data_IF_115852245242
#
_entry.id   IF_115852245242
#
_cell.length_a   1.000
_cell.length_b   1.000
_cell.length_c   1.000
_cell.angle_alpha   90.00
_cell.angle_beta   90.00
_cell.angle_gamma   90.00
#
_symmetry.space_group_name_H-M   'P 1'
#
loop_
_entity.id
_entity.type
_entity.pdbx_description
1 polymer ?
#
# COMPACT_ATOMS: atom_id res chain seq x y z
N UNK A 1 42.18 -5.65 -7.25
CA UNK A 1 41.19 -6.59 -6.97
C UNK A 1 40.28 -6.62 -8.34
N UNK A 2 40.34 -7.84 -8.77
CA UNK A 2 39.22 -8.32 -9.73
C UNK A 2 37.82 -9.18 -8.49
N UNK A 3 36.97 -7.85 -8.65
CA UNK A 3 35.51 -7.64 -8.32
C UNK A 3 34.45 -9.40 -8.74
N UNK A 4 34.55 -10.35 -7.99
CA UNK A 4 34.06 -11.81 -8.39
C UNK A 4 32.98 -11.20 -8.67
N UNK A 5 32.11 -10.99 -9.64
CA UNK A 5 30.89 -10.82 -10.14
C UNK A 5 30.13 -12.11 -9.87
N UNK A 6 29.05 -12.37 -9.20
CA UNK A 6 28.37 -13.22 -8.58
C UNK A 6 27.34 -13.99 -9.60
N UNK A 7 27.42 -15.19 -9.74
CA UNK A 7 27.13 -16.24 -10.86
C UNK A 7 26.05 -15.93 -10.64
N UNK A 8 24.59 -15.96 -12.23
CA UNK A 8 23.17 -16.90 -11.66
C UNK A 8 23.20 -17.92 -10.57
N UNK A 9 23.92 -18.77 -11.36
CA UNK A 9 23.58 -20.08 -10.70
C UNK A 9 23.67 -19.98 -9.26
N UNK A 10 24.71 -19.23 -8.68
CA UNK A 10 24.98 -18.70 -7.06
C UNK A 10 24.08 -18.12 -6.69
N UNK A 11 22.91 -17.01 -7.79
CA UNK A 11 22.03 -16.45 -6.83
C UNK A 11 20.66 -17.17 -6.66
N UNK A 12 20.52 -18.22 -7.83
CA UNK A 12 19.51 -19.25 -7.46
C UNK A 12 19.86 -20.33 -6.61
N UNK A 13 20.69 -20.61 -6.53
CA UNK A 13 21.30 -21.55 -5.11
C UNK A 13 20.97 -20.64 -3.74
N UNK A 14 21.38 -18.97 -3.84
CA UNK A 14 20.96 -18.64 -2.40
C UNK A 14 19.74 -18.65 -2.49
N UNK A 15 18.67 -17.97 -3.39
CA UNK A 15 17.54 -18.17 -3.24
C UNK A 15 16.60 -19.23 -2.58
N UNK A 16 17.24 -20.73 -2.79
CA UNK A 16 16.63 -21.91 -2.91
C UNK A 16 17.03 -21.85 -1.55
N UNK A 17 18.21 -21.63 -1.13
CA UNK A 17 18.44 -21.91 0.32
C UNK A 17 18.07 -20.85 1.40
N UNK A 18 17.66 -19.50 1.01
CA UNK A 18 16.93 -18.31 1.65
C UNK A 18 15.64 -19.31 2.47
N UNK A 19 14.89 -19.67 1.13
CA UNK A 19 13.22 -20.04 1.15
C UNK A 19 12.30 -18.76 0.94
N UNK A 20 11.10 -19.29 1.23
CA UNK A 20 9.92 -17.89 0.75
C UNK A 20 9.78 -17.13 1.87
N UNK A 21 9.69 -15.90 1.78
CA UNK A 21 10.06 -14.63 2.50
C UNK A 21 8.68 -14.48 3.11
N UNK A 22 7.69 -15.04 2.61
CA UNK A 22 6.28 -15.15 3.12
C UNK A 22 6.28 -16.09 4.54
N UNK A 23 7.30 -16.97 4.49
CA UNK A 23 6.87 -17.84 5.44
C UNK A 23 7.58 -17.52 6.67
N UNK A 24 8.72 -17.08 6.83
CA UNK A 24 9.59 -16.21 7.99
C UNK A 24 9.21 -14.65 7.92
N UNK A 25 9.51 -14.45 9.46
CA UNK A 25 10.06 -12.78 9.19
C UNK A 25 10.94 -12.32 8.62
N UNK A 26 11.02 -10.92 8.47
CA UNK A 26 12.17 -10.40 7.63
C UNK A 26 13.49 -10.32 8.17
N UNK A 27 13.66 -10.54 9.53
CA UNK A 27 14.47 -10.73 10.28
C UNK A 27 15.28 -11.92 9.99
N UNK A 28 14.76 -12.59 10.12
CA UNK A 28 14.80 -14.24 10.17
C UNK A 28 15.58 -14.68 8.62
N UNK A 29 14.49 -13.97 7.47
CA UNK A 29 15.31 -14.07 6.05
C UNK A 29 16.31 -12.86 5.57
N UNK A 30 16.59 -11.74 6.22
CA UNK A 30 17.88 -10.99 6.75
C UNK A 30 18.77 -11.54 7.13
N UNK A 31 18.57 -12.53 8.36
CA UNK A 31 19.86 -13.34 8.87
C UNK A 31 20.34 -14.57 7.75
N UNK A 32 19.17 -15.20 7.65
CA UNK A 32 19.67 -16.16 6.37
C UNK A 32 20.22 -15.54 5.20
N UNK A 33 20.19 -14.68 4.46
CA UNK A 33 20.64 -14.09 3.68
C UNK A 33 22.13 -13.32 3.57
N UNK A 34 22.45 -12.84 4.69
CA UNK A 34 23.19 -12.82 5.12
C UNK A 34 24.33 -13.98 5.70
N UNK A 35 23.78 -14.83 5.81
CA UNK A 35 24.42 -16.38 6.12
C UNK A 35 24.66 -16.57 4.98
N UNK A 36 24.02 -16.66 3.85
CA UNK A 36 24.41 -17.75 2.47
C UNK A 36 25.13 -16.60 1.52
N UNK A 37 25.12 -14.89 1.73
CA UNK A 37 26.16 -14.06 1.15
C UNK A 37 26.94 -13.98 1.50
N UNK A 38 27.68 -14.11 3.04
CA UNK A 38 28.64 -13.90 3.69
C UNK A 38 30.23 -13.14 4.04
N UNK A 39 29.40 -12.14 3.09
CA UNK A 39 30.15 -10.63 3.68
C UNK A 39 28.48 -9.61 2.49
N UNK A 40 29.15 -8.22 3.11
CA UNK A 40 28.01 -6.98 2.37
C UNK A 40 28.00 -7.21 0.90
N UNK A 41 29.18 -7.33 0.22
CA UNK A 41 29.92 -6.89 -0.89
C UNK A 41 28.64 -8.10 -1.78
N UNK A 42 28.61 -9.35 -1.40
CA UNK A 42 28.13 -10.35 -2.11
C UNK A 42 26.44 -10.34 -2.01
N UNK A 43 26.07 -9.76 -0.86
CA UNK A 43 25.01 -9.47 -0.51
C UNK A 43 24.08 -8.25 -1.39
N UNK A 44 25.03 -7.46 -1.99
CA UNK A 44 24.88 -6.27 -2.98
C UNK A 44 24.51 -6.42 -4.13
N UNK A 45 25.79 -7.29 -4.66
CA UNK A 45 25.90 -8.04 -5.89
C UNK A 45 24.12 -9.21 -6.31
N UNK A 46 24.20 -9.84 -5.03
CA UNK A 46 22.91 -10.28 -5.10
C UNK A 46 21.63 -9.43 -5.25
N UNK A 47 21.19 -8.99 -4.43
CA UNK A 47 20.17 -7.90 -4.27
C UNK A 47 20.54 -7.16 -5.51
N UNK A 48 21.72 -6.62 -6.37
CA UNK A 48 21.21 -5.92 -8.01
C UNK A 48 21.13 -7.23 -8.73
N UNK A 49 21.09 -8.37 -8.46
CA UNK A 49 21.08 -9.33 -9.45
C UNK A 49 19.92 -10.16 -9.37
N UNK A 50 19.56 -10.17 -8.18
CA UNK A 50 18.30 -10.66 -7.70
C UNK A 50 16.57 -9.78 -8.03
N UNK A 51 17.53 -8.18 -8.05
CA UNK A 51 16.04 -7.76 -8.75
C UNK A 51 15.96 -7.45 -10.24
N UNK A 52 17.42 -7.61 -11.26
CA UNK A 52 17.36 -8.11 -12.28
C UNK A 52 16.52 -9.17 -12.64
N UNK A 53 16.85 -10.15 -12.21
CA UNK A 53 16.24 -11.36 -12.19
C UNK A 53 14.61 -11.35 -11.98
N UNK A 54 14.12 -10.80 -10.47
CA UNK A 54 13.11 -10.22 -10.47
C UNK A 54 11.95 -9.40 -11.66
N UNK A 55 12.64 -8.70 -13.00
CA UNK A 55 12.38 -8.33 -13.72
C UNK A 55 11.76 -9.46 -14.94
N UNK A 56 12.76 -10.34 -15.13
CA UNK A 56 13.02 -11.44 -15.79
C UNK A 56 11.60 -12.58 -14.98
N UNK A 57 11.25 -12.67 -14.09
CA UNK A 57 10.61 -14.17 -13.87
C UNK A 57 8.72 -13.26 -13.62
N UNK A 58 8.19 -14.43 -14.44
CA UNK A 58 6.75 -14.24 -14.09
C UNK A 58 6.37 -13.68 -12.72
N UNK A 59 5.58 -12.29 -13.05
CA UNK A 59 5.35 -12.13 -11.70
C UNK A 59 3.84 -12.71 -11.05
N UNK A 60 3.65 -12.92 -10.07
CA UNK A 60 2.38 -13.28 -9.63
C UNK A 60 1.00 -13.09 -9.80
N UNK A 61 0.55 -14.24 -10.17
CA UNK A 61 -1.42 -13.76 -10.53
C UNK A 61 -1.72 -13.05 -9.58
N UNK A 62 -2.64 -11.90 -9.59
CA UNK A 62 -2.83 -10.89 -8.77
C UNK A 62 -4.05 -11.92 -8.18
N UNK A 63 -5.02 -12.56 -8.84
CA UNK A 63 -5.78 -13.63 -7.86
C UNK A 63 -5.20 -14.46 -7.05
N UNK A 64 -4.00 -14.73 -7.05
CA UNK A 64 -3.55 -15.72 -6.18
C UNK A 64 -2.96 -15.54 -5.15
N UNK A 65 -2.43 -14.30 -5.09
CA UNK A 65 -2.04 -12.99 -4.16
C UNK A 65 -3.23 -12.73 -3.51
N UNK A 66 -4.51 -12.20 -4.33
CA UNK A 66 -5.82 -11.63 -3.15
C UNK A 66 -6.14 -12.99 -2.73
N UNK A 67 -6.06 -13.85 -3.10
CA UNK A 67 -6.36 -15.76 -2.41
C UNK A 67 -6.04 -15.65 -0.95
N UNK A 68 -4.08 -15.12 -1.12
CA UNK A 68 -3.48 -15.58 0.22
C UNK A 68 -3.31 -13.82 0.97
N UNK A 69 -3.95 -12.85 0.38
CA UNK A 69 -4.73 -11.69 1.51
C UNK A 69 -5.79 -12.20 2.00
N UNK A 70 -6.51 -12.39 1.54
CA UNK A 70 -7.78 -13.22 1.97
C UNK A 70 -7.71 -14.10 3.34
N UNK A 71 -6.88 -14.93 2.95
CA UNK A 71 -6.55 -16.00 4.36
C UNK A 71 -5.52 -15.64 5.69
N UNK A 72 -5.44 -14.53 5.34
CA UNK A 72 -4.38 -13.81 6.29
C UNK A 72 -4.96 -13.52 7.28
N UNK A 73 -4.59 -13.97 8.48
CA UNK A 73 -5.12 -13.33 9.96
C UNK A 73 -4.69 -12.06 10.34
N UNK A 74 -5.71 -10.87 9.81
CA UNK A 74 -5.58 -9.34 10.26
C UNK A 74 -5.27 -9.76 11.64
N UNK A 75 -5.46 -10.03 12.85
CA UNK A 75 -5.33 -9.64 14.01
C UNK A 75 -3.97 -10.47 14.30
N UNK A 76 -3.51 -11.16 13.23
CA UNK A 76 -2.27 -11.28 13.33
C UNK A 76 -0.79 -10.34 12.71
N UNK A 77 -0.44 -9.41 13.94
CA UNK A 77 0.10 -8.26 13.52
C UNK A 77 1.52 -9.05 12.58
N UNK A 78 2.36 -9.72 13.25
CA UNK A 78 3.42 -10.56 12.38
C UNK A 78 3.03 -11.19 11.42
N UNK A 79 1.62 -11.69 10.77
CA UNK A 79 1.27 -12.01 9.44
C UNK A 79 1.61 -10.96 8.70
N UNK A 80 0.84 -9.49 8.88
CA UNK A 80 0.54 -8.61 8.47
C UNK A 80 1.96 -8.01 8.05
N UNK A 81 3.14 -8.08 9.12
CA UNK A 81 4.29 -7.55 8.56
C UNK A 81 5.18 -8.62 7.68
N UNK A 82 4.89 -9.93 7.42
CA UNK A 82 5.37 -10.86 6.78
C UNK A 82 4.50 -10.96 5.12
N UNK A 83 3.16 -10.49 5.20
CA UNK A 83 3.20 -10.37 3.72
C UNK A 83 3.34 -8.56 3.50
N UNK A 84 3.26 -7.49 3.59
CA UNK A 84 4.08 -6.43 3.68
C UNK A 84 5.23 -6.50 3.05
N UNK A 85 6.53 -7.36 3.67
CA UNK A 85 7.41 -7.83 3.47
C UNK A 85 7.70 -8.71 2.16
N UNK A 86 6.70 -9.59 2.22
CA UNK A 86 6.52 -10.58 0.64
C UNK A 86 5.94 -9.69 -0.61
N UNK A 87 5.33 -8.52 0.05
CA UNK A 87 4.88 -7.33 -1.26
C UNK A 87 6.14 -6.59 -1.81
N UNK A 88 7.28 -6.43 -1.09
CA UNK A 88 8.92 -5.33 -1.37
C UNK A 88 9.01 -6.22 -1.99
N UNK A 89 9.59 -7.83 -1.83
CA UNK A 89 10.56 -8.75 -2.90
C UNK A 89 9.50 -9.12 -4.13
N UNK A 90 8.21 -9.41 -4.20
CA UNK A 90 7.84 -10.41 -5.16
C UNK A 90 7.21 -9.32 -5.97
N UNK A 91 6.95 -9.72 -6.99
CA UNK A 91 6.36 -8.84 -8.20
C UNK A 91 5.32 -9.39 -8.54
N UNK A 92 3.88 -8.86 -8.20
CA UNK A 92 2.56 -8.97 -8.05
C UNK A 92 2.35 -8.35 -9.42
N UNK A 93 1.54 -9.41 -10.64
CA UNK A 93 0.62 -8.43 -11.62
C UNK A 93 -0.44 -7.47 -10.90
N UNK A 94 -0.81 -6.34 -11.77
CA UNK A 94 -1.51 -5.59 -11.14
C UNK A 94 -3.51 -6.24 -10.62
N UNK A 95 -3.79 -5.71 -9.83
CA UNK A 95 -4.95 -5.95 -9.50
C UNK A 95 -6.44 -5.32 -10.09
N UNK A 96 -6.88 -5.96 -11.00
CA UNK A 96 -8.07 -4.96 -11.19
C UNK A 96 -9.56 -5.03 -10.49
N UNK A 97 -9.25 -3.70 -9.89
CA UNK A 97 -10.05 -3.10 -9.16
C UNK A 97 -11.79 -3.35 -9.85
N UNK A 98 -11.97 -2.71 -10.85
CA UNK A 98 -12.99 -2.47 -11.72
C UNK A 98 -12.71 -3.03 -13.33
N UNK A 99 -13.48 -3.56 -13.84
CA UNK A 99 -13.62 -3.82 -15.47
C UNK A 99 -14.40 -3.24 -15.69
N UNK A 100 -14.58 -1.47 -16.31
CA UNK A 100 -15.81 -1.32 -17.12
C UNK A 100 -15.51 -1.32 -18.99
N UNK A 101 -15.90 -1.89 -19.44
CA UNK A 101 -15.64 -1.88 -21.02
C UNK A 101 -14.52 -1.22 -21.70
N UNK A 102 -14.10 -0.31 -21.26
CA UNK A 102 -13.03 0.77 -21.88
C UNK A 102 -11.79 1.26 -20.86
N UNK A 103 -12.58 1.32 -19.81
CA UNK A 103 -11.55 2.12 -18.45
C UNK A 103 -11.80 1.09 -17.61
N UNK A 104 -9.92 0.46 -17.61
CA UNK A 104 -9.41 -0.35 -16.63
C UNK A 104 -8.72 0.46 -15.16
N UNK A 105 -9.73 0.41 -14.31
CA UNK A 105 -8.68 0.65 -12.93
C UNK A 105 -8.26 -0.60 -12.34
N UNK A 106 -6.63 -0.36 -12.34
CA UNK A 106 -5.86 -1.23 -11.68
C UNK A 106 -5.28 -0.92 -10.45
N UNK A 107 -4.74 -1.98 -9.83
CA UNK A 107 -3.79 -1.19 -8.50
C UNK A 107 -2.18 -1.76 -8.81
N UNK A 108 -1.50 -1.21 -8.82
CA UNK A 108 -0.21 -1.57 -8.52
C UNK A 108 -0.06 -1.71 -7.15
N UNK A 109 1.24 -3.12 -7.08
CA UNK A 109 1.57 -2.96 -5.37
C UNK A 109 2.28 -2.46 -5.35
N UNK A 110 2.71 -1.75 -4.45
CA UNK A 110 3.86 -0.72 -3.69
C UNK A 110 3.83 -0.65 -2.40
N UNK A 111 5.01 -0.79 -2.21
CA UNK A 111 5.28 -0.81 -0.36
C UNK A 111 5.44 -0.19 -0.37
N UNK A 112 5.78 1.05 -0.59
CA UNK A 112 5.87 2.69 -0.36
C UNK A 112 4.56 3.46 0.10
N UNK A 113 3.37 2.90 -0.23
CA UNK A 113 1.97 3.40 -0.05
C UNK A 113 1.88 3.98 1.00
N UNK A 114 1.52 5.55 1.25
CA UNK A 114 1.37 6.06 2.32
C UNK A 114 2.60 6.29 3.18
N UNK A 115 3.82 5.99 3.07
CA UNK A 115 4.90 6.18 3.76
C UNK A 115 4.65 7.91 4.39
N UNK A 116 4.51 7.78 5.81
CA UNK A 116 4.54 9.36 6.39
C UNK A 116 5.85 9.60 6.35
N UNK A 117 5.86 11.42 5.99
CA UNK A 117 7.28 11.68 6.51
C UNK A 117 8.36 11.36 7.83
N UNK A 118 7.76 10.86 8.64
CA UNK A 118 8.21 10.80 10.09
C UNK A 118 9.05 9.19 9.86
N UNK A 119 8.92 8.68 8.58
CA UNK A 119 9.98 7.70 8.34
C UNK A 119 10.94 8.13 7.94
N UNK A 120 12.09 8.93 8.24
CA UNK A 120 13.23 8.96 7.46
C UNK A 120 13.93 8.05 8.19
N UNK A 121 13.02 6.57 7.80
CA UNK A 121 14.30 5.18 8.58
C UNK A 121 15.27 5.07 7.86
N UNK A 122 16.48 4.97 8.19
CA UNK A 122 17.59 4.73 7.37
C UNK A 122 17.17 2.61 6.82
N UNK A 123 17.61 2.40 5.67
CA UNK A 123 17.60 1.14 5.34
C UNK A 123 17.61 -0.28 6.24
N UNK A 124 16.40 -0.85 6.64
CA UNK A 124 16.42 -2.07 7.28
C UNK A 124 17.84 -2.01 7.58
N UNK A 125 18.31 -1.57 9.01
CA UNK A 125 19.16 -1.97 9.59
C UNK A 125 19.31 -2.98 10.90
N UNK A 126 19.60 -5.10 10.79
CA UNK A 126 19.14 -5.69 11.08
C UNK A 126 19.47 -5.57 12.71
N UNK A 127 19.86 -4.28 13.44
CA UNK A 127 20.45 -4.57 14.09
C UNK A 127 19.69 -3.67 15.38
N UNK A 128 18.71 -2.74 15.21
CA UNK A 128 18.30 -2.33 15.79
C UNK A 128 17.65 -2.97 17.48
N UNK A 129 18.36 -2.73 18.77
CA UNK A 129 17.98 -3.99 19.34
C UNK A 129 16.71 -3.72 20.28
N UNK A 130 16.31 -5.09 19.88
CA UNK A 130 14.87 -5.29 20.11
C UNK A 130 14.35 -5.29 22.53
N UNK A 131 15.54 -4.80 22.63
CA UNK A 131 15.50 -4.82 24.56
C UNK A 131 15.32 -3.57 24.43
N UNK A 132 15.32 -2.19 23.61
CA UNK A 132 15.06 -1.22 24.22
C UNK A 132 13.55 -1.20 23.61
N UNK A 133 12.69 -0.95 24.34
CA UNK A 133 10.91 -1.06 24.25
C UNK A 133 10.62 -0.13 23.45
N UNK A 134 9.72 0.15 22.39
CA UNK A 134 8.76 0.74 22.17
C UNK A 134 8.45 2.34 21.05
N UNK A 135 10.10 1.81 20.13
CA UNK A 135 9.97 2.74 19.17
C UNK A 135 10.02 2.05 17.74
N UNK A 136 9.23 0.98 17.60
CA UNK A 136 9.03 0.32 15.59
C UNK A 136 7.78 1.01 15.21
N UNK A 137 7.61 1.63 14.44
CA UNK A 137 6.54 1.92 13.79
C UNK A 137 6.12 0.54 13.18
N UNK A 138 4.84 0.41 13.00
CA UNK A 138 4.49 -0.78 12.46
C UNK A 138 4.73 -0.69 10.90
N UNK A 139 5.63 -1.41 10.36
CA UNK A 139 6.03 -1.24 8.88
C UNK A 139 5.01 -1.74 7.57
N UNK A 140 3.69 -1.80 7.87
CA UNK A 140 2.73 -2.29 7.05
C UNK A 140 1.09 -1.74 7.18
N UNK A 141 1.22 -0.84 8.65
CA UNK A 141 -0.15 -0.28 8.92
C UNK A 141 -0.13 0.97 9.35
N UNK A 142 -1.12 1.71 9.14
CA UNK A 142 -1.34 3.29 9.11
C UNK A 142 -2.58 3.36 9.95
N UNK A 143 -2.54 4.85 11.14
CA UNK A 143 -3.37 4.82 11.49
C UNK A 143 -4.05 5.98 10.52
N UNK A 144 -5.34 6.21 10.36
CA UNK A 144 -5.80 7.10 9.73
C UNK A 144 -6.78 8.03 10.55
N UNK A 145 -6.47 9.43 10.48
CA UNK A 145 -7.18 10.04 11.51
C UNK A 145 -8.05 11.07 10.07
N UNK A 146 -9.10 11.82 10.62
CA UNK A 146 -9.35 13.07 9.95
C UNK A 146 -8.64 14.25 10.90
N UNK A 147 -8.20 15.08 10.11
CA UNK A 147 -7.16 16.49 10.12
C UNK A 147 -8.34 16.95 10.71
N UNK A 148 -7.56 17.83 11.80
CA UNK A 148 -8.05 19.51 11.87
C UNK A 148 -7.71 20.38 11.26
N UNK A 149 -8.35 21.09 10.25
CA UNK A 149 -8.42 21.99 9.61
C UNK A 149 -8.00 23.21 10.50
N UNK A 150 -6.43 23.09 10.95
CA UNK A 150 -5.93 24.51 11.67
C UNK A 150 -4.94 24.68 10.40
N UNK A 151 -5.82 25.58 9.71
CA UNK A 151 -5.40 26.79 8.38
C UNK A 151 -4.60 28.03 9.99
N UNK A 152 -3.17 27.98 9.64
CA UNK A 152 -3.05 29.20 10.20
C UNK A 152 -3.62 30.84 9.39
N UNK A 153 -4.82 31.66 10.18
CA UNK A 153 -5.29 32.49 9.59
C UNK A 153 -4.43 33.52 10.39
N UNK A 154 -4.93 34.33 9.36
CA UNK A 154 -5.03 35.89 10.01
C UNK A 154 -6.08 36.39 9.48
N UNK A 155 -7.25 36.15 10.66
CA UNK A 155 -8.35 37.09 10.35
C UNK A 155 -9.83 37.18 9.10
N UNK A 156 -10.34 37.65 9.47
CA UNK A 156 -11.97 37.25 9.15
C UNK A 156 -12.89 37.24 8.08
N UNK A 157 -13.13 36.82 7.55
CA UNK A 157 -14.86 36.97 7.08
C UNK A 157 -15.71 35.50 7.22
N UNK A 158 -17.01 35.92 7.67
CA UNK A 158 -18.25 35.14 8.25
C UNK A 158 -18.61 34.18 6.49
N UNK A 159 -18.41 33.47 6.05
CA UNK A 159 -19.27 33.09 5.14
C UNK A 159 -19.51 31.44 4.76
N UNK A 160 -20.64 31.27 5.16
CA UNK A 160 -20.98 29.47 4.86
C UNK A 160 -20.36 28.48 5.01
N UNK A 161 -20.96 28.08 6.53
CA UNK A 161 -20.43 26.35 6.96
C UNK A 161 -21.23 25.12 5.25
N UNK A 162 -20.16 24.89 4.84
CA UNK A 162 -20.35 23.94 3.99
C UNK A 162 -20.52 22.61 5.52
N UNK A 163 -21.54 22.22 5.86
CA UNK A 163 -21.84 21.26 6.50
C UNK A 163 -20.95 19.79 5.57
N UNK A 164 -19.82 19.41 6.80
CA UNK A 164 -19.54 17.95 6.34
C UNK A 164 -20.69 16.68 6.48
N UNK A 165 -20.98 16.60 4.76
CA UNK A 165 -22.24 15.56 5.12
C UNK A 165 -21.08 14.41 5.09
N UNK A 166 -21.38 13.75 6.22
CA UNK A 166 -20.81 12.49 6.46
C UNK A 166 -22.00 11.63 6.51
N UNK A 167 -22.11 10.99 5.45
CA UNK A 167 -22.76 9.62 5.26
C UNK A 167 -22.16 8.62 5.65
N UNK A 168 -22.44 8.14 6.86
CA UNK A 168 -23.29 6.66 7.53
C UNK A 168 -21.81 6.12 7.32
N UNK A 169 -20.53 6.35 6.90
CA UNK A 169 -19.41 5.44 6.99
C UNK A 169 -18.53 5.97 8.27
N UNK A 170 -17.89 5.36 8.89
CA UNK A 170 -16.58 6.04 10.15
C UNK A 170 -15.80 5.98 9.34
N UNK A 171 -14.62 6.53 9.10
CA UNK A 171 -13.50 6.05 8.15
C UNK A 171 -12.87 5.45 8.94
N UNK A 172 -11.92 4.67 8.40
CA UNK A 172 -10.65 3.25 9.51
C UNK A 172 -10.03 3.44 9.61
N UNK A 173 -9.93 3.71 11.63
CA UNK A 173 -8.83 3.80 11.82
C UNK A 173 -7.58 3.12 11.62
N UNK A 174 -7.65 1.70 11.37
CA UNK A 174 -6.54 1.61 10.76
C UNK A 174 -6.37 0.80 9.56
N UNK A 175 -5.47 0.89 8.94
CA UNK A 175 -5.59 0.30 7.53
C UNK A 175 -4.36 -0.12 6.69
N UNK A 176 -4.03 -1.40 6.36
CA UNK A 176 -2.96 -1.75 5.86
C UNK A 176 -3.18 -1.46 3.91
N UNK A 177 -2.27 -0.66 3.78
CA UNK A 177 -2.28 0.05 2.13
C UNK A 177 -1.29 -1.34 1.47
N UNK A 178 -2.01 -1.68 0.21
CA UNK A 178 -1.51 -2.30 -0.95
C UNK A 178 -0.64 -2.24 -1.98
N UNK A 179 -1.19 -0.99 -2.01
CA UNK A 179 -0.59 -0.10 -3.43
C UNK A 179 -1.27 0.99 -4.48
N UNK A 180 -1.18 1.04 -5.00
CA UNK A 180 -1.31 2.66 -5.63
C UNK A 180 -2.34 2.35 -7.03
N UNK A 181 -3.61 2.74 -6.79
CA UNK A 181 -4.47 2.94 -8.29
C UNK A 181 -3.93 3.88 -9.01
N UNK A 182 -4.21 3.08 -10.28
CA UNK A 182 -3.64 3.75 -11.78
C UNK A 182 -5.02 3.40 -12.12
N UNK A 183 -4.74 3.90 -13.67
CA UNK A 183 -5.99 4.33 -14.18
C UNK A 183 -4.99 3.86 -15.90
N UNK A 184 -6.04 2.82 -17.11
CA UNK A 184 -5.70 2.65 -17.95
C UNK A 184 -5.50 4.16 -18.57
N UNK A 185 -4.19 4.19 -19.88
CA UNK A 185 -4.32 5.02 -20.20
C UNK A 185 -5.29 5.16 -21.56
N UNK A 186 -6.04 6.51 -22.01
CA UNK A 186 -6.83 6.59 -23.34
C UNK A 186 -6.10 6.68 -24.71
N UNK A 187 -4.79 6.63 -24.61
CA UNK A 187 -3.95 6.81 -25.64
C UNK A 187 -4.13 5.55 -26.26
N UNK A 188 -3.57 5.47 -28.19
CA UNK A 188 -4.69 4.41 -28.73
C UNK A 188 -3.25 3.34 -28.79
N UNK A 189 -1.79 3.41 -28.65
CA UNK A 189 -0.82 2.97 -28.85
C UNK A 189 0.07 2.33 -27.36
N UNK A 190 -0.53 2.57 -26.17
CA UNK A 190 -0.11 2.06 -24.93
C UNK A 190 -0.62 1.43 -24.11
N UNK A 191 -0.73 -0.08 -23.39
CA UNK A 191 -0.96 -0.51 -22.80
C UNK A 191 -0.37 0.21 -21.33
N UNK A 192 0.20 1.74 -20.81
CA UNK A 192 0.32 2.27 -20.31
C UNK A 192 -0.52 2.39 -19.25
N UNK A 193 -0.88 2.02 -18.02
CA UNK A 193 -1.10 3.01 -16.80
C UNK A 193 -0.60 4.18 -15.55
N UNK A 194 -1.15 5.21 -15.66
CA UNK A 194 -0.62 6.37 -15.79
C UNK A 194 -1.45 6.04 -13.89
N UNK A 195 -0.08 6.47 -12.68
CA UNK A 195 -0.48 6.59 -11.48
C UNK A 195 -1.85 7.51 -11.29
N UNK A 196 -2.20 7.17 -9.79
CA UNK A 196 -3.17 8.20 -9.48
C UNK A 196 -3.07 8.31 -7.83
N UNK A 197 -3.09 9.43 -7.25
CA UNK A 197 -3.38 10.13 -6.01
C UNK A 197 -3.60 8.83 -5.02
N UNK A 198 -4.28 7.84 -5.87
CA UNK A 198 -4.92 7.06 -4.70
C UNK A 198 -4.50 6.06 -4.35
N UNK A 199 -4.39 5.70 -3.26
CA UNK A 199 -3.56 4.32 -2.40
C UNK A 199 -5.22 3.48 -2.15
N UNK A 200 -5.30 1.90 -2.53
CA UNK A 200 -5.70 1.14 -2.03
C UNK A 200 -5.14 0.66 -0.81
N UNK A 201 -6.15 0.46 0.00
CA UNK A 201 -6.03 -0.09 1.26
C UNK A 201 -7.36 -0.87 1.65
N UNK A 202 -6.64 -1.29 2.89
CA UNK A 202 -7.70 -2.78 3.36
C UNK A 202 -7.62 -2.03 5.32
N UNK A 203 -9.29 -2.10 5.43
CA UNK A 203 -9.67 -1.63 6.88
C UNK A 203 -9.05 -2.82 7.97
N UNK A 204 -8.10 -3.22 8.41
CA UNK A 204 -7.80 -3.95 9.60
C UNK A 204 -8.70 -4.00 10.33
N UNK A 205 -9.03 -3.28 11.08
CA UNK A 205 -10.06 -3.37 12.21
C UNK A 205 -11.64 -3.83 12.45
N UNK A 206 -12.22 -4.45 11.07
CA UNK A 206 -13.15 -5.25 10.47
C UNK A 206 -12.68 -6.30 10.37
N UNK A 207 -14.30 -7.29 10.97
CA UNK A 207 -14.04 -8.73 10.17
C UNK A 207 -14.21 -9.25 9.00
N UNK A 208 -14.86 -8.66 8.25
CA UNK A 208 -15.15 -8.15 6.55
C UNK A 208 -14.06 -7.71 6.18
N UNK A 209 -13.28 -7.34 6.48
CA UNK A 209 -12.00 -6.50 5.87
C UNK A 209 -11.92 -5.31 4.62
N UNK A 210 -13.26 -4.32 4.62
CA UNK A 210 -13.57 -3.76 3.51
C UNK A 210 -12.56 -3.18 3.07
N UNK A 211 -12.53 -2.57 1.13
CA UNK A 211 -11.61 -2.32 0.72
C UNK A 211 -11.84 -0.75 0.59
N UNK A 212 -10.76 0.04 0.70
CA UNK A 212 -10.94 1.71 0.63
C UNK A 212 -9.75 2.19 -0.60
N UNK A 213 -9.93 3.43 -0.61
CA UNK A 213 -9.69 4.45 -1.71
C UNK A 213 -9.15 5.42 -0.43
N UNK A 214 -7.82 6.25 -0.12
CA UNK A 214 -7.10 6.82 0.01
C UNK A 214 -6.37 7.92 -0.89
N UNK A 215 -7.15 9.31 -0.42
CA UNK A 215 -6.03 10.35 -1.09
C UNK A 215 -4.85 10.47 -0.61
N UNK A 216 -3.79 10.42 -1.34
CA UNK A 216 -2.45 11.08 -0.97
C UNK A 216 -2.64 12.42 -1.20
N UNK A 217 -2.62 13.23 -0.04
CA UNK A 217 -2.51 14.88 -0.10
C UNK A 217 -1.16 15.01 0.42
N UNK A 218 -0.21 13.68 0.39
CA UNK A 218 1.04 14.73 -0.15
C UNK A 218 2.11 13.79 -1.13
N UNK A 219 1.89 13.27 -2.32
CA UNK A 219 2.31 12.52 -2.92
C UNK A 219 4.14 12.81 -3.28
N UNK A 220 4.94 11.85 -3.29
CA UNK A 220 6.32 12.42 -4.04
C UNK A 220 6.31 12.45 -5.93
N UNK A 221 6.57 14.01 -5.34
CA UNK A 221 6.75 14.42 -6.95
C UNK A 221 8.18 13.75 -7.81
N UNK A 222 8.35 13.27 -9.28
CA UNK A 222 10.01 12.92 -9.54
C UNK A 222 10.88 13.74 -9.07
N UNK A 223 10.61 14.61 -8.35
CA UNK A 223 12.51 15.21 -8.17
C UNK A 223 12.20 14.58 -6.32
N UNK A 224 11.47 14.06 -6.09
CA UNK A 224 11.32 13.35 -4.50
C UNK A 224 10.88 14.05 -3.46
N UNK A 225 10.42 15.58 -3.91
CA UNK A 225 9.92 16.22 -2.96
C UNK A 225 8.20 16.12 -2.94
N UNK A 226 8.09 15.75 -1.25
CA UNK A 226 6.52 16.04 -1.14
C UNK A 226 5.89 17.37 -1.31
N UNK A 227 4.82 17.44 -1.59
CA UNK A 227 4.03 18.51 -1.13
C UNK A 227 2.80 18.63 -0.81
N UNK A 228 2.03 19.22 -0.20
CA UNK A 228 0.61 18.99 0.16
C UNK A 228 -0.20 19.57 -1.29
N UNK A 229 -1.00 18.31 -1.08
CA UNK A 229 -2.09 18.54 -2.50
C UNK A 229 -3.71 18.98 -2.02
N UNK A 230 -4.52 19.68 -2.19
CA UNK A 230 -6.08 19.16 -2.56
C UNK A 230 -6.58 18.78 -3.51
N UNK A 231 -7.21 17.70 -3.03
CA UNK A 231 -8.02 16.75 -4.12
C UNK A 231 -8.82 17.65 -4.99
N UNK A 232 -9.71 18.37 -4.35
CA UNK A 232 -10.59 19.21 -4.96
C UNK A 232 -10.13 20.39 -5.73
N UNK A 233 -8.70 20.25 -6.09
CA UNK A 233 -7.73 21.66 -7.25
C UNK A 233 -7.28 20.23 -8.06
N UNK A 234 -7.48 19.20 -8.08
CA UNK A 234 -6.72 17.91 -9.08
C UNK A 234 -7.76 17.51 -9.95
N UNK A 235 -7.11 16.95 -11.45
CA UNK A 235 -8.26 16.38 -12.04
C UNK A 235 -8.98 15.15 -11.76
N UNK A 236 -9.98 15.21 -12.07
CA UNK A 236 -11.10 14.17 -11.58
C UNK A 236 -10.45 13.16 -11.97
N UNK A 237 -10.19 11.94 -11.22
CA UNK A 237 -9.93 10.52 -11.22
C UNK A 237 -11.17 9.29 -11.78
N UNK A 238 -12.29 10.05 -11.08
CA UNK A 238 -13.54 9.04 -11.16
C UNK A 238 -14.28 10.51 -11.75
N UNK A 239 -14.68 10.14 -13.36
CA UNK A 239 -15.56 11.65 -13.74
C UNK A 239 -16.66 11.35 -13.14
N UNK A 240 -17.42 10.67 -13.07
CA UNK A 240 -18.90 10.18 -12.95
C UNK A 240 -19.39 10.47 -11.38
N UNK A 241 -18.25 10.55 -10.21
CA UNK A 241 -18.44 11.30 -8.91
C UNK A 241 -18.41 12.67 -8.83
N UNK A 242 -17.88 13.15 -10.19
CA UNK A 242 -17.52 14.73 -10.15
C UNK A 242 -17.04 15.49 -9.62
N UNK A 243 -16.20 14.85 -8.54
CA UNK A 243 -15.23 15.15 -7.67
C UNK A 243 -14.49 14.17 -6.91
N UNK A 244 -13.18 14.50 -6.54
CA UNK A 244 -12.01 13.94 -5.79
C UNK A 244 -12.81 14.01 -4.32
N UNK A 245 -12.05 12.94 -4.02
CA UNK A 245 -12.33 12.59 -2.06
C UNK A 245 -11.09 12.07 -1.66
N UNK A 246 -11.41 12.26 0.11
CA UNK A 246 -10.05 11.78 0.81
C UNK A 246 -10.06 10.22 1.09
N UNK A 247 -11.59 9.67 1.41
CA UNK A 247 -11.60 8.31 1.77
C UNK A 247 -12.82 7.90 1.22
N UNK A 248 -12.68 7.06 0.68
CA UNK A 248 -13.53 6.38 -0.08
C UNK A 248 -14.04 4.59 0.02
N UNK A 249 -15.02 3.98 0.73
CA UNK A 249 -15.32 2.55 0.53
C UNK A 249 -15.69 2.25 -1.04
N UNK A 250 -14.55 1.33 -1.35
CA UNK A 250 -14.93 1.05 -2.79
C UNK A 250 -15.46 -0.48 -3.10
N UNK A 251 -14.70 -1.19 -2.05
CA UNK A 251 -15.64 -2.74 -1.89
C UNK A 251 -16.48 -3.13 -0.27
N UNK A 252 -17.05 -3.91 -0.35
CA UNK A 252 -17.48 -4.22 0.91
C UNK A 252 -16.77 -5.15 1.68
N UNK A 253 -16.14 -5.88 1.21
CA UNK A 253 -14.80 -7.10 1.96
C UNK A 253 -14.22 -7.31 1.04
N UNK A 254 -13.20 -8.09 1.17
CA UNK A 254 -12.24 -8.99 0.55
C UNK A 254 -13.15 -9.97 -0.05
N UNK A 255 -13.25 -10.49 0.75
CA UNK A 255 -14.45 -11.99 0.27
C UNK A 255 -14.81 -11.85 -0.99
N UNK A 256 -15.36 -10.25 -0.80
CA UNK A 256 -16.39 -10.13 -2.11
C UNK A 256 -15.55 -9.48 -3.38
N UNK A 257 -14.26 -9.17 -3.30
CA UNK A 257 -13.57 -8.78 -3.92
C UNK A 257 -13.00 -10.03 -4.75
N UNK A 258 -12.41 -10.94 -4.08
CA UNK A 258 -12.08 -12.64 -4.17
C UNK A 258 -13.13 -12.92 -5.44
N UNK A 259 -14.63 -12.94 -4.89
CA UNK A 259 -15.70 -14.18 -5.63
C UNK A 259 -16.20 -13.28 -7.19
N UNK A 260 -15.79 -12.02 -7.02
CA UNK A 260 -15.96 -11.45 -8.39
C UNK A 260 -14.85 -10.44 -9.47
N UNK A 261 -13.59 -11.06 -8.52
CA UNK A 261 -12.00 -10.22 -9.62
C UNK A 261 -12.22 -10.53 -11.02
N UNK A 262 -12.38 -9.74 -11.77
CA UNK A 262 -12.00 -9.79 -13.18
C UNK A 262 -13.55 -9.43 -13.81
N UNK A 263 -14.89 -9.53 -12.80
CA UNK A 263 -15.69 -9.42 -13.23
C UNK A 263 -16.82 -8.05 -12.27
N UNK A 264 -16.00 -7.74 -11.76
CA UNK A 264 -16.51 -6.45 -10.93
C UNK A 264 -16.89 -5.49 -12.30
N UNK A 265 -18.47 -4.82 -11.51
CA UNK A 265 -19.29 -3.88 -12.89
C UNK A 265 -18.91 -2.65 -12.28
N UNK A 266 -17.95 -1.51 -13.03
CA UNK A 266 -17.83 -0.25 -12.28
C UNK A 266 -18.92 0.25 -11.79
N UNK A 267 -20.19 0.67 -12.20
CA UNK A 267 -21.23 0.68 -12.10
C UNK A 267 -21.87 0.72 -10.84
N UNK A 268 -21.61 -0.78 -10.67
CA UNK A 268 -22.16 -1.17 -8.77
C UNK A 268 -21.27 -0.65 -7.87
N UNK A 269 -19.37 -0.80 -8.18
CA UNK A 269 -18.82 0.34 -7.39
C UNK A 269 -19.16 1.84 -6.93
N UNK A 270 -19.50 2.18 -8.15
CA UNK A 270 -19.61 3.55 -8.16
C UNK A 270 -21.09 3.96 -7.27
N UNK A 271 -22.00 3.04 -7.35
CA UNK A 271 -23.31 2.94 -6.28
C UNK A 271 -22.88 2.94 -4.47
N UNK A 272 -21.82 2.43 -4.58
CA UNK A 272 -21.29 2.06 -3.12
C UNK A 272 -20.27 3.28 -2.98
N UNK A 273 -19.30 3.63 -3.78
CA UNK A 273 -18.38 4.67 -3.69
C UNK A 273 -19.67 6.27 -3.58
N UNK A 274 -20.43 6.14 -4.35
CA UNK A 274 -21.42 7.70 -3.90
C UNK A 274 -22.27 7.48 -2.33
N UNK A 275 -22.11 6.55 -1.62
CA UNK A 275 -22.77 6.38 -0.40
C UNK A 275 -21.92 6.87 0.58
N UNK A 276 -20.10 6.43 0.20
CA UNK A 276 -19.49 5.96 1.37
C UNK A 276 -18.07 7.21 1.53
N UNK A 277 -18.44 7.95 0.45
CA UNK A 277 -17.76 9.61 0.15
C UNK A 277 -17.06 10.06 1.48
N UNK A 278 -15.99 10.17 2.29
CA UNK A 278 -15.38 11.53 2.91
C UNK A 278 -14.24 12.31 2.06
N UNK A 279 -15.24 13.82 2.63
CA UNK A 279 -14.21 14.69 2.05
C UNK A 279 -13.45 15.28 2.88
N UNK A 280 -12.49 16.17 3.17
CA UNK A 280 -11.77 16.86 4.20
C UNK A 280 -10.50 16.11 4.66
N UNK A 281 -9.34 17.22 4.89
CA UNK A 281 -8.50 16.39 5.55
C UNK A 281 -8.35 14.89 5.74
N UNK A 282 -7.76 13.83 5.06
CA UNK A 282 -7.53 12.60 6.16
C UNK A 282 -6.20 12.58 6.07
N UNK A 283 -5.52 12.38 7.53
CA UNK A 283 -3.85 12.11 7.87
C UNK A 283 -3.95 10.42 8.33
N UNK A 284 -2.70 10.48 7.27
CA UNK A 284 -1.99 9.01 7.63
C UNK A 284 -1.19 9.27 8.91
N UNK A 285 -0.91 8.27 10.01
CA UNK A 285 0.12 8.38 10.78
C UNK A 285 0.75 7.43 11.20
N UNK A 286 1.99 7.01 10.93
CA UNK A 286 2.77 6.04 11.76
C UNK A 286 2.18 5.47 13.26
N UNK A 287 2.26 4.25 13.27
CA UNK A 287 1.42 3.71 14.63
C UNK A 287 2.52 2.82 15.29
N UNK A 288 2.64 2.55 16.57
CA UNK A 288 3.82 1.67 17.16
C UNK A 288 3.28 0.29 17.05
N UNK A 289 3.89 -0.48 17.28
CA UNK A 289 3.66 -1.42 16.77
C UNK A 289 2.68 -2.27 18.53
N UNK A 290 3.23 -1.56 19.36
CA UNK A 290 2.35 -2.03 20.85
C UNK A 290 0.99 -1.59 20.87
N UNK A 291 1.15 -0.22 20.00
CA UNK A 291 -0.67 0.34 19.90
C UNK A 291 -1.25 -0.71 18.49
N UNK A 292 -0.63 -0.91 17.54
CA UNK A 292 -1.49 -1.68 16.73
C UNK A 292 -2.01 -3.33 17.27
N UNK A 293 -1.27 -4.02 18.25
CA UNK A 293 -1.86 -5.07 18.68
C UNK A 293 -2.61 -4.72 19.48
N UNK A 294 -2.60 -3.59 20.09
CA UNK A 294 -4.26 -3.09 21.15
C UNK A 294 -5.28 -2.54 20.39
N UNK A 295 -5.09 -2.35 19.03
CA UNK A 295 -6.13 -1.85 18.61
C UNK A 295 -6.50 -3.40 18.10
N UNK A 296 -6.01 -3.98 17.29
CA UNK A 296 -6.17 -5.06 16.60
C UNK A 296 -6.75 -6.43 17.48
N UNK A 297 -6.37 -6.18 19.07
CA UNK A 297 -6.51 -7.38 19.99
C UNK A 297 -8.72 -7.17 20.44
N UNK A 298 -9.19 -6.17 19.83
CA UNK A 298 -10.41 -5.87 19.80
C UNK A 298 -11.36 -6.50 19.60
#
# INVERSE_FOLDING_TARGET
MVAIELSEKRVTEIQEAVGNPSTMSPDEYSAKLKHETGSDEILEQFLEKACKLGRQTTPYLAETWLQRLYTMEFRDVAAISKHHFALTLYRVRRFDLGTDGEDTFAVRTDPDALLTQEATLPPLSPSADIESGDYHAHPALISLQKGDVSLPHPDPEPSKTNTVTASGTSLPSLVMPIGQLQKKSMEEDDDDYVDTDYFLAIDATKTNHPVWLIYDRNPRHDLGERHIVDPDKQPLVFKELGKNFDAMQVLPSLQWWLMYYGRLDFAHMLKVMRATGITGPVQAKELALSEAKKILSK
#
